data_IF_306269193500
#
_entry.id   IF_306269193500
#
_cell.length_a   1.000
_cell.length_b   1.000
_cell.length_c   1.000
_cell.angle_alpha   90.00
_cell.angle_beta   90.00
_cell.angle_gamma   90.00
#
_symmetry.space_group_name_H-M   'P 1'
#
loop_
_entity.id
_entity.type
_entity.pdbx_description
1 polymer ?
#
# COMPACT_ATOMS: atom_id res chain seq x y z
N UNK A 1 -7.02 -2.62 -15.12
CA UNK A 1 -8.13 -2.47 -13.63
C UNK A 1 -7.65 -3.44 -12.68
N UNK A 2 -7.50 -2.42 -11.69
CA UNK A 2 -7.41 -2.52 -10.62
C UNK A 2 -8.32 -3.40 -9.89
N UNK A 3 -7.73 -4.49 -9.21
CA UNK A 3 -8.48 -5.54 -8.33
C UNK A 3 -7.65 -5.99 -6.99
N UNK A 4 -8.77 -5.52 -6.22
CA UNK A 4 -7.90 -5.96 -4.52
C UNK A 4 -9.19 -6.62 -3.81
N UNK A 5 -8.32 -8.19 -3.21
CA UNK A 5 -9.41 -8.66 -2.31
C UNK A 5 -8.50 -8.42 -1.07
N UNK A 6 -8.91 -8.66 0.16
CA UNK A 6 -8.65 -8.68 1.28
C UNK A 6 -9.59 -10.02 2.65
N UNK A 7 -8.89 -10.66 3.25
CA UNK A 7 -9.63 -10.93 3.96
C UNK A 7 -8.43 -10.77 5.29
N UNK A 8 -8.98 -10.41 6.43
CA UNK A 8 -8.39 -10.08 7.74
C UNK A 8 -8.39 -8.74 7.84
N UNK A 9 -7.31 -7.96 8.47
CA UNK A 9 -7.28 -6.67 9.18
C UNK A 9 -6.51 -5.98 8.97
N UNK A 10 -5.19 -6.85 7.70
CA UNK A 10 -4.07 -5.73 7.29
C UNK A 10 -4.51 -4.29 6.26
N UNK A 11 -3.95 -3.56 5.80
CA UNK A 11 -4.38 -3.10 5.17
C UNK A 11 -4.01 -2.45 3.71
N UNK A 12 -4.87 -2.12 3.10
CA UNK A 12 -4.60 -1.83 1.32
C UNK A 12 -4.94 0.03 1.60
N UNK A 13 -3.61 0.03 1.00
CA UNK A 13 -3.58 2.19 0.63
C UNK A 13 -3.51 2.14 -0.80
N UNK A 14 -4.22 3.08 -1.46
CA UNK A 14 -4.43 3.42 -3.21
C UNK A 14 -3.70 5.15 -2.67
N UNK A 15 -2.90 5.37 -3.69
CA UNK A 15 -2.36 7.18 -3.73
C UNK A 15 -2.77 7.13 -5.50
N UNK A 16 -3.38 8.36 -5.46
CA UNK A 16 -3.20 8.54 -6.80
C UNK A 16 -2.06 9.59 -7.32
N UNK A 17 -1.60 9.46 -8.94
CA UNK A 17 -0.69 10.12 -9.11
C UNK A 17 -0.67 11.31 -8.94
N UNK A 18 -1.92 12.12 -9.09
CA UNK A 18 -2.21 13.54 -8.59
C UNK A 18 -1.78 14.13 -7.76
N UNK A 19 -1.27 13.21 -6.32
CA UNK A 19 -1.25 13.52 -5.25
C UNK A 19 -2.13 13.98 -4.22
N UNK A 20 -3.36 13.19 -4.75
CA UNK A 20 -4.86 13.04 -4.20
C UNK A 20 -4.83 12.33 -2.48
N UNK A 21 -5.53 12.46 -1.60
CA UNK A 21 -5.73 11.79 -0.10
C UNK A 21 -5.43 10.09 -0.26
N UNK A 22 -4.43 9.59 0.53
CA UNK A 22 -4.82 8.28 0.59
C UNK A 22 -5.92 8.03 0.99
N UNK A 23 -6.51 6.59 0.08
CA UNK A 23 -7.77 6.14 0.22
C UNK A 23 -7.53 4.26 0.02
N UNK A 24 -8.61 3.88 1.83
CA UNK A 24 -7.93 2.72 1.97
C UNK A 24 -9.86 1.83 1.74
N UNK A 25 -9.75 1.65 0.60
CA UNK A 25 -11.45 1.09 -0.05
C UNK A 25 -11.79 -0.13 0.75
N UNK A 26 -10.77 -1.01 1.47
CA UNK A 26 -10.91 -2.35 2.14
C UNK A 26 -11.43 -1.95 3.31
N UNK A 27 -11.15 -1.05 4.32
CA UNK A 27 -10.95 -0.27 5.69
C UNK A 27 -12.79 -0.99 5.89
N UNK A 28 -12.48 -0.97 6.72
CA UNK A 28 -14.05 -0.57 7.81
C UNK A 28 -13.97 -0.36 9.19
N UNK A 29 -13.46 0.71 8.75
CA UNK A 29 -13.18 1.92 10.38
C UNK A 29 -12.26 1.54 11.39
N UNK A 30 -12.45 2.13 12.28
CA UNK A 30 -11.14 1.98 13.37
C UNK A 30 -11.91 0.31 14.16
N UNK A 31 -10.98 -0.25 14.00
CA UNK A 31 -10.76 -1.77 14.93
C UNK A 31 -11.20 -1.73 15.89
N UNK A 32 -12.74 -2.12 16.05
CA UNK A 32 -13.25 -2.03 18.14
C UNK A 32 -13.06 -3.53 18.38
N UNK A 33 -11.98 -4.00 18.56
CA UNK A 33 -11.60 -5.41 18.73
C UNK A 33 -10.37 -5.99 18.48
N UNK A 34 -10.32 -7.63 19.21
CA UNK A 34 -9.09 -8.05 18.27
C UNK A 34 -10.35 -9.22 17.56
N UNK A 35 -11.17 -9.02 16.95
CA UNK A 35 -11.55 -9.70 15.93
C UNK A 35 -11.09 -9.40 14.67
N UNK A 36 -10.13 -10.24 14.40
CA UNK A 36 -9.87 -10.63 12.97
C UNK A 36 -10.41 -11.58 12.12
N UNK A 37 -11.29 -10.99 11.34
CA UNK A 37 -11.52 -11.97 10.05
C UNK A 37 -10.40 -13.07 9.51
N UNK A 38 -10.71 -14.32 10.04
CA UNK A 38 -9.52 -15.22 9.80
C UNK A 38 -9.78 -16.50 9.15
N UNK A 39 -8.66 -17.05 8.35
CA UNK A 39 -8.53 -17.87 7.57
C UNK A 39 -9.21 -19.47 8.31
N UNK A 40 -9.19 -19.50 9.53
CA UNK A 40 -9.45 -20.38 10.72
C UNK A 40 -11.27 -20.68 10.76
N UNK A 41 -11.79 -19.25 10.16
CA UNK A 41 -13.05 -19.30 10.77
C UNK A 41 -14.58 -20.19 9.54
N UNK A 42 -15.43 -20.90 10.22
CA UNK A 42 -16.42 -21.17 9.26
C UNK A 42 -16.53 -20.12 7.95
N UNK A 43 -16.35 -20.85 6.76
CA UNK A 43 -16.62 -20.12 5.30
C UNK A 43 -15.87 -19.02 5.24
N UNK A 44 -14.50 -18.51 5.82
CA UNK A 44 -14.01 -16.99 5.68
C UNK A 44 -14.02 -16.42 4.09
N UNK A 45 -14.71 -17.11 3.07
CA UNK A 45 -14.41 -16.79 1.73
C UNK A 45 -15.95 -15.54 1.84
N UNK A 46 -16.72 -15.83 2.57
CA UNK A 46 -17.94 -14.98 2.85
C UNK A 46 -17.38 -13.53 3.65
N UNK A 47 -16.31 -13.13 4.20
CA UNK A 47 -15.79 -12.08 4.77
C UNK A 47 -14.68 -11.47 3.67
N UNK A 48 -14.48 -12.14 2.68
CA UNK A 48 -13.55 -11.18 1.88
C UNK A 48 -13.68 -10.10 1.26
N UNK A 49 -13.62 -8.82 1.45
CA UNK A 49 -14.08 -8.05 0.66
C UNK A 49 -12.99 -7.58 -0.70
N UNK A 50 -13.83 -7.03 -1.52
CA UNK A 50 -13.96 -6.59 -2.43
C UNK A 50 -13.83 -5.49 -3.02
N UNK A 51 -12.61 -4.69 -3.54
CA UNK A 51 -12.39 -3.75 -4.30
C UNK A 51 -12.22 -3.88 -5.48
N UNK A 52 -13.00 -2.80 -6.69
CA UNK A 52 -12.14 -2.86 -7.98
C UNK A 52 -12.33 -1.73 -8.68
N UNK A 53 -11.58 -0.68 -9.48
CA UNK A 53 -11.25 -0.15 -10.09
C UNK A 53 -10.73 0.11 -11.75
N UNK A 54 -11.80 0.92 -12.93
CA UNK A 54 -10.91 0.70 -14.25
C UNK A 54 -10.00 1.66 -14.17
N UNK A 55 -9.01 1.39 -14.75
CA UNK A 55 -7.36 1.98 -15.42
C UNK A 55 -7.93 2.46 -16.86
N UNK A 56 -8.33 4.19 -16.65
CA UNK A 56 -8.67 4.64 -17.72
C UNK A 56 -7.97 5.59 -18.68
N UNK A 57 -6.24 5.78 -18.28
CA UNK A 57 -5.69 6.20 -19.00
C UNK A 57 -4.44 7.25 -18.73
N UNK A 58 -4.97 7.12 -17.51
CA UNK A 58 -3.85 7.97 -16.57
C UNK A 58 -3.02 6.55 -15.98
N UNK A 59 -1.41 7.24 -15.50
CA UNK A 59 -1.13 6.16 -14.47
C UNK A 59 -1.86 5.03 -13.53
N UNK A 60 -1.46 4.04 -13.24
CA UNK A 60 -2.61 3.15 -11.91
C UNK A 60 -1.67 4.02 -11.01
N UNK A 61 -2.92 4.10 -9.58
CA UNK A 61 -2.16 4.89 -8.42
C UNK A 61 -1.46 3.65 -7.83
N UNK A 62 -0.23 4.37 -6.83
CA UNK A 62 0.14 3.45 -5.95
C UNK A 62 -0.42 2.83 -4.93
N UNK A 63 0.26 1.30 -5.06
CA UNK A 63 -0.91 0.25 -4.44
C UNK A 63 0.57 -0.11 -3.01
N UNK A 64 -0.04 0.67 -1.76
CA UNK A 64 -0.05 0.03 -0.59
C UNK A 64 -0.27 -1.40 0.16
N UNK A 65 0.40 -2.44 0.68
CA UNK A 65 0.06 -3.42 1.36
C UNK A 65 0.73 -3.71 2.78
N UNK A 66 -0.04 -4.07 3.38
CA UNK A 66 0.75 -4.14 4.77
C UNK A 66 -0.44 -5.29 5.57
N UNK A 67 0.37 -5.66 6.45
CA UNK A 67 -0.08 -6.20 8.11
C UNK A 67 -0.36 -5.28 8.70
N UNK A 68 -1.38 -5.98 9.69
CA UNK A 68 -1.73 -4.86 10.76
C UNK A 68 -1.00 -4.41 11.70
N UNK A 69 -0.06 -5.15 11.79
CA UNK A 69 1.63 -5.26 13.15
C UNK A 69 1.51 -3.89 12.31
N UNK A 70 1.97 -3.31 11.02
CA UNK A 70 2.41 -1.97 10.70
C UNK A 70 1.04 -0.89 11.22
N UNK A 71 -0.07 -0.96 10.74
CA UNK A 71 -0.61 0.52 11.23
C UNK A 71 -0.96 0.38 12.85
N UNK A 72 -1.12 -0.38 13.23
CA UNK A 72 -0.90 -0.37 14.63
C UNK A 72 0.15 -0.07 14.90
N UNK A 73 1.69 0.20 14.49
CA UNK A 73 2.36 0.75 15.23
C UNK A 73 2.22 2.22 15.43
N UNK A 74 1.65 3.07 14.52
CA UNK A 74 1.30 4.47 14.58
C UNK A 74 0.05 5.03 15.77
N UNK A 75 0.26 5.99 16.27
CA UNK A 75 -0.69 6.78 17.13
C UNK A 75 -2.06 6.80 16.83
N UNK A 76 -2.33 7.19 15.81
CA UNK A 76 -3.67 7.29 15.12
C UNK A 76 -3.72 6.44 13.63
N UNK A 77 -4.51 6.46 13.05
CA UNK A 77 -4.67 6.17 11.56
C UNK A 77 -4.38 7.60 10.56
N UNK A 78 -4.35 8.60 11.03
CA UNK A 78 -3.40 9.33 9.58
C UNK A 78 -1.95 9.27 9.81
N UNK A 79 -1.44 8.97 11.05
CA UNK A 79 -0.16 8.67 11.35
C UNK A 79 -0.02 7.68 10.47
N UNK A 80 -0.69 6.69 10.26
CA UNK A 80 -0.04 5.53 9.34
C UNK A 80 -0.64 6.34 8.04
N UNK A 81 -1.53 7.19 7.33
CA UNK A 81 -1.33 7.70 6.12
C UNK A 81 -0.66 8.43 5.80
N UNK A 82 -0.08 9.07 6.61
CA UNK A 82 1.01 10.07 6.66
C UNK A 82 2.31 9.19 6.00
N UNK A 83 2.82 8.32 6.96
CA UNK A 83 3.31 7.37 6.02
C UNK A 83 3.12 6.89 4.84
N UNK A 84 2.33 6.27 4.84
CA UNK A 84 1.78 5.58 3.18
C UNK A 84 2.40 6.92 2.38
N UNK A 85 1.72 8.21 2.72
CA UNK A 85 1.98 9.19 1.84
C UNK A 85 4.00 9.20 1.27
N UNK A 86 4.31 9.60 2.65
CA UNK A 86 5.64 9.93 2.40
C UNK A 86 6.65 8.76 2.11
N UNK A 87 5.96 7.12 1.74
CA UNK A 87 6.52 6.05 0.83
C UNK A 87 6.55 6.67 -0.81
N UNK A 88 5.37 6.86 -0.93
CA UNK A 88 5.19 7.28 -1.80
C UNK A 88 6.10 8.64 -2.56
N UNK A 89 6.17 9.73 -1.52
CA UNK A 89 6.86 11.24 -2.10
C UNK A 89 8.19 10.84 -2.26
N UNK A 90 8.70 9.65 -1.13
CA UNK A 90 9.87 9.29 -1.12
C UNK A 90 11.11 8.48 -2.46
N UNK A 91 9.38 7.98 -3.09
CA UNK A 91 9.86 7.09 -3.92
C UNK A 91 9.99 7.50 -5.36
N UNK A 92 8.82 8.82 -5.44
CA UNK A 92 9.00 10.01 -6.23
C UNK A 92 10.30 10.87 -6.51
N UNK A 93 10.07 11.36 -5.24
CA UNK A 93 12.30 11.95 -5.38
C UNK A 93 12.87 11.41 -5.58
N UNK A 94 13.26 10.08 -4.70
CA UNK A 94 14.76 9.31 -4.66
C UNK A 94 14.82 8.24 -5.99
N UNK A 95 13.61 7.93 -6.01
CA UNK A 95 13.17 6.23 -6.42
C UNK A 95 13.20 5.44 -5.98
N UNK A 96 12.51 4.10 -6.27
CA UNK A 96 11.91 3.10 -5.83
C UNK A 96 13.30 2.35 -5.04
N UNK A 97 14.13 2.05 -5.79
CA UNK A 97 15.62 1.28 -4.96
C UNK A 97 15.83 2.40 -3.28
N UNK A 98 15.92 3.46 -3.53
CA UNK A 98 16.59 4.18 -2.74
C UNK A 98 15.50 3.94 -1.13
N UNK A 99 14.25 3.93 -1.83
CA UNK A 99 13.02 3.44 -0.14
C UNK A 99 13.17 2.09 -0.10
N UNK A 100 13.65 1.42 -1.12
CA UNK A 100 13.28 -0.39 -0.42
C UNK A 100 14.75 -0.58 0.42
N UNK A 101 16.35 0.43 0.25
CA UNK A 101 17.15 0.04 0.90
C UNK A 101 16.85 1.05 2.31
N UNK A 102 15.85 1.72 2.67
CA UNK A 102 15.37 2.24 3.65
C UNK A 102 14.11 1.23 4.30
N UNK A 103 13.40 0.74 3.87
CA UNK A 103 11.96 0.11 4.19
C UNK A 103 12.24 -0.72 5.36
N UNK A 104 13.06 -1.72 5.54
CA UNK A 104 13.96 -2.72 6.54
C UNK A 104 13.62 -1.74 7.91
N UNK A 105 14.90 -0.84 8.07
CA UNK A 105 14.91 0.05 9.42
C UNK A 105 13.82 0.98 9.42
N UNK A 106 12.62 1.19 8.70
CA UNK A 106 11.56 1.92 9.01
C UNK A 106 10.34 0.84 9.92
N UNK A 107 10.22 -0.33 8.55
CA UNK A 107 9.36 -1.92 9.43
C UNK A 107 10.20 -2.32 10.67
N UNK A 108 11.47 -2.20 10.63
CA UNK A 108 12.24 -2.31 12.28
C UNK A 108 11.67 -1.68 13.09
N UNK A 109 11.35 -0.52 12.93
CA UNK A 109 11.44 0.64 14.27
C UNK A 109 10.05 0.90 14.11
N UNK A 110 9.15 0.66 13.43
CA UNK A 110 7.62 0.25 13.84
C UNK A 110 6.82 -0.89 14.21
N UNK A 111 7.72 -2.17 14.08
CA UNK A 111 7.64 -3.31 14.59
C UNK A 111 7.81 -2.66 16.51
N UNK A 112 8.71 -2.24 16.58
CA UNK A 112 9.02 -2.16 17.94
C UNK A 112 8.11 -1.27 18.94
N UNK A 113 7.37 -0.52 18.37
CA UNK A 113 6.05 0.23 18.76
C UNK A 113 4.58 -0.50 18.93
N UNK A 114 4.88 -1.77 17.98
CA UNK A 114 3.66 -2.75 17.76
C UNK A 114 3.72 -3.42 18.67
N UNK A 115 4.47 -4.20 18.50
CA UNK A 115 5.03 -5.24 19.45
C UNK A 115 4.75 -6.73 18.60
N UNK A 116 4.90 -6.31 16.95
CA UNK A 116 4.43 -7.68 16.11
C UNK A 116 5.06 -7.21 15.20
N UNK A 117 5.04 -8.48 13.99
CA UNK A 117 5.78 -8.30 13.11
C UNK A 117 5.42 -7.16 11.43
N UNK A 118 6.14 -6.23 10.97
CA UNK A 118 5.58 -5.21 10.15
C UNK A 118 6.12 -6.12 8.67
N UNK A 119 5.17 -5.90 7.81
CA UNK A 119 5.01 -6.25 6.24
C UNK A 119 5.05 -5.22 5.56
N UNK A 120 5.57 -4.08 4.56
CA UNK A 120 4.89 -3.38 3.62
C UNK A 120 5.08 -3.76 2.04
N UNK A 121 4.33 -3.98 0.95
CA UNK A 121 4.30 -4.19 0.04
C UNK A 121 4.30 -2.94 -0.91
N UNK A 122 5.04 -2.25 -1.54
CA UNK A 122 4.23 -1.36 -2.52
C UNK A 122 4.76 -1.46 -3.60
N UNK A 123 3.83 -1.02 -4.93
CA UNK A 123 3.78 -1.01 -6.39
C UNK A 123 3.73 -0.01 -6.81
N UNK A 124 4.55 0.99 -7.88
CA UNK A 124 4.30 2.25 -8.44
C UNK A 124 4.05 2.05 -10.23
N UNK A 125 3.59 3.12 -10.28
CA UNK A 125 3.05 3.04 -11.70
C UNK A 125 5.04 2.97 -12.24
N UNK A 126 4.97 2.19 -13.11
CA UNK A 126 6.18 2.08 -14.27
C UNK A 126 6.84 3.35 -14.39
N UNK A 127 7.97 4.31 -15.20
CA UNK A 127 7.88 4.84 -15.86
C UNK A 127 7.84 4.94 -17.55
N UNK A 128 6.74 5.60 -17.71
CA UNK A 128 6.75 5.45 -19.38
C UNK A 128 8.65 4.75 -20.01
N UNK A 129 8.44 3.87 -20.58
CA UNK A 129 9.55 3.68 -21.43
C UNK A 129 9.79 4.49 -22.70
N UNK A 130 10.56 5.25 -22.68
CA UNK A 130 11.46 6.62 -23.43
C UNK A 130 11.71 5.31 -24.87
N UNK A 131 10.17 5.81 -25.46
CA UNK A 131 10.85 5.17 -27.25
C UNK A 131 12.08 5.70 -27.66
N UNK A 132 13.08 4.91 -27.97
CA UNK A 132 14.18 4.96 -28.58
C UNK A 132 13.84 5.16 -29.70
N UNK A 133 14.14 6.19 -29.97
CA UNK A 133 14.15 6.96 -31.60
C UNK A 133 15.75 6.87 -31.99
N UNK A 134 15.35 5.87 -32.70
CA UNK A 134 16.65 4.98 -33.61
C UNK A 134 16.91 6.32 -34.66
N UNK A 135 17.69 7.08 -34.66
CA UNK A 135 18.64 7.38 -35.37
C UNK A 135 19.30 6.53 -36.26
N UNK A 136 18.91 6.55 -37.47
CA UNK A 136 19.28 5.68 -39.00
C UNK A 136 19.91 6.80 -39.18
N UNK A 137 21.07 7.40 -39.14
CA UNK A 137 22.06 8.06 -40.22
C UNK A 137 21.88 7.20 -41.21
N UNK A 138 22.44 7.13 -42.57
CA UNK A 138 22.56 6.35 -43.72
C UNK A 138 21.96 7.25 -45.14
#
# INVERSE_FOLDING_TARGET
MLLCWQLGDGDVVLIDDDGGAPRTPLSTGPDMGDETDSLCEPEPWRKTRTYWQPLTGGPPPTVLLSTDGLSKSFADHQGFLDFATGVRARAAEQGVAAVQEQLGDWLGRAAKYSGDDTTLVAAFAAAPATAQEGTTSA
#
